data_IF_609009988574
#
_entry.id   IF_609009988574
#
_cell.length_a   1.000
_cell.length_b   1.000
_cell.length_c   1.000
_cell.angle_alpha   90.00
_cell.angle_beta   90.00
_cell.angle_gamma   90.00
#
_symmetry.space_group_name_H-M   'P 1'
#
loop_
_entity.id
_entity.type
_entity.pdbx_description
1 polymer ?
#
# COMPACT_ATOMS: atom_id res chain seq x y z
N UNK A 1 -58.44 -7.03 -58.30
CA UNK A 1 -58.14 -7.56 -57.35
C UNK A 1 -56.73 -7.00 -56.59
N UNK A 2 -56.49 -6.02 -56.65
CA UNK A 2 -55.23 -5.13 -56.15
C UNK A 2 -54.72 -4.27 -55.28
N UNK A 3 -55.89 -3.69 -55.61
CA UNK A 3 -56.65 -2.25 -54.82
C UNK A 3 -56.33 -2.56 -52.97
N UNK A 4 -56.54 -3.57 -52.71
CA UNK A 4 -57.05 -3.85 -50.91
C UNK A 4 -55.54 -4.01 -50.47
N UNK A 5 -54.52 -4.86 -51.00
CA UNK A 5 -52.53 -4.64 -50.40
C UNK A 5 -52.26 -3.34 -50.41
N UNK A 6 -52.67 -2.39 -51.24
CA UNK A 6 -52.30 -1.33 -50.93
C UNK A 6 -52.68 -0.33 -49.52
N UNK A 7 -54.01 -0.56 -49.09
CA UNK A 7 -54.04 -0.01 -47.86
C UNK A 7 -53.42 -0.71 -46.65
N UNK A 8 -53.18 -1.92 -46.85
CA UNK A 8 -52.18 -2.67 -45.67
C UNK A 8 -50.97 -1.98 -45.88
N UNK A 9 -50.30 -1.59 -46.83
CA UNK A 9 -49.04 -1.33 -46.64
C UNK A 9 -49.03 0.15 -46.06
N UNK A 10 -50.01 0.86 -46.78
CA UNK A 10 -49.86 2.54 -46.37
C UNK A 10 -49.93 2.41 -44.64
N UNK A 11 -50.99 1.75 -44.30
CA UNK A 11 -51.64 1.92 -42.53
C UNK A 11 -50.35 1.24 -41.84
N UNK A 12 -49.23 0.97 -41.99
CA UNK A 12 -48.16 0.03 -41.25
C UNK A 12 -47.17 0.94 -41.55
N UNK A 13 -46.97 1.63 -42.48
CA UNK A 13 -45.71 3.16 -41.98
C UNK A 13 -46.18 4.49 -41.18
N UNK A 14 -47.27 4.25 -40.35
CA UNK A 14 -47.85 5.31 -39.72
C UNK A 14 -47.71 4.94 -38.42
N UNK A 15 -47.13 4.08 -38.52
CA UNK A 15 -46.61 4.11 -36.42
C UNK A 15 -45.44 3.88 -35.87
N UNK A 16 -44.32 3.95 -37.04
CA UNK A 16 -42.91 4.07 -36.12
C UNK A 16 -42.46 5.32 -35.82
N UNK A 17 -43.35 6.62 -35.76
CA UNK A 17 -42.62 8.08 -35.12
C UNK A 17 -42.76 8.08 -33.66
N UNK A 18 -41.60 7.60 -33.43
CA UNK A 18 -40.91 6.93 -31.82
C UNK A 18 -41.68 8.55 -31.30
N UNK A 19 -41.95 9.12 -30.51
CA UNK A 19 -42.31 10.47 -30.18
C UNK A 19 -41.13 10.75 -28.76
N UNK A 20 -40.35 11.48 -29.60
CA UNK A 20 -38.57 11.79 -28.82
C UNK A 20 -39.30 12.93 -27.63
N UNK A 21 -39.50 12.15 -26.57
CA UNK A 21 -40.26 13.05 -25.53
C UNK A 21 -39.35 14.58 -25.56
N UNK A 22 -38.77 15.72 -25.89
CA UNK A 22 -38.60 16.63 -25.59
C UNK A 22 -38.32 16.61 -24.04
N UNK A 23 -37.12 16.38 -23.93
CA UNK A 23 -36.52 16.81 -22.53
C UNK A 23 -36.81 18.13 -21.91
N UNK A 24 -38.03 18.44 -20.60
CA UNK A 24 -38.63 19.63 -20.36
C UNK A 24 -37.44 19.97 -19.81
N UNK A 25 -37.19 21.45 -20.04
CA UNK A 25 -35.85 22.27 -19.02
C UNK A 25 -36.23 22.07 -17.75
N UNK A 26 -37.12 22.25 -17.13
CA UNK A 26 -36.85 21.45 -15.77
C UNK A 26 -36.57 20.01 -15.38
N UNK A 27 -36.57 18.83 -16.15
CA UNK A 27 -36.29 17.85 -16.10
C UNK A 27 -34.82 17.84 -15.94
N UNK A 28 -33.96 18.87 -17.21
CA UNK A 28 -32.54 19.20 -17.22
C UNK A 28 -31.80 19.78 -16.18
N UNK A 29 -32.65 20.39 -15.57
CA UNK A 29 -32.00 21.85 -14.25
C UNK A 29 -32.36 20.34 -13.39
N UNK A 30 -33.03 19.06 -12.88
CA UNK A 30 -33.23 18.54 -11.99
C UNK A 30 -31.96 17.52 -12.29
N UNK A 31 -31.47 16.37 -13.73
CA UNK A 31 -30.19 15.92 -13.83
C UNK A 31 -29.33 16.71 -13.93
N UNK A 32 -29.02 17.74 -14.30
CA UNK A 32 -27.59 18.89 -13.88
C UNK A 32 -27.45 18.59 -12.24
N UNK A 33 -28.11 19.17 -11.28
CA UNK A 33 -28.27 19.22 -9.73
C UNK A 33 -27.53 18.03 -9.56
N UNK A 34 -28.01 16.80 -9.99
CA UNK A 34 -27.62 15.50 -9.24
C UNK A 34 -26.37 15.58 -9.80
N UNK A 35 -25.90 15.57 -11.42
CA UNK A 35 -24.14 15.23 -11.80
C UNK A 35 -23.86 16.57 -10.94
N UNK A 36 -23.78 17.81 -10.78
CA UNK A 36 -23.11 18.27 -10.11
C UNK A 36 -22.48 17.56 -8.25
N UNK A 37 -23.81 17.46 -8.14
CA UNK A 37 -23.70 16.76 -6.47
C UNK A 37 -22.66 15.66 -6.49
N UNK A 38 -23.11 14.73 -7.39
CA UNK A 38 -22.17 13.66 -7.96
C UNK A 38 -20.73 13.90 -7.64
N UNK A 39 -20.75 15.22 -8.94
CA UNK A 39 -19.18 15.46 -9.24
C UNK A 39 -18.17 16.15 -8.49
N UNK A 40 -19.16 17.12 -7.01
CA UNK A 40 -18.74 17.41 -6.27
C UNK A 40 -18.15 16.37 -5.24
N UNK A 41 -18.85 15.16 -5.06
CA UNK A 41 -18.67 14.32 -4.08
C UNK A 41 -17.35 13.67 -4.32
N UNK A 42 -16.99 13.08 -5.82
CA UNK A 42 -16.02 12.66 -5.94
C UNK A 42 -14.77 13.94 -5.91
N UNK A 43 -14.92 15.17 -6.33
CA UNK A 43 -13.74 16.36 -6.09
C UNK A 43 -13.37 15.82 -4.35
N UNK A 44 -14.43 16.00 -3.58
CA UNK A 44 -14.21 15.79 -1.99
C UNK A 44 -13.42 14.72 -1.53
N UNK A 45 -13.81 13.27 -2.13
CA UNK A 45 -12.94 12.35 -2.02
C UNK A 45 -11.58 12.42 -2.77
N UNK A 46 -11.70 13.01 -4.10
CA UNK A 46 -10.16 12.73 -3.66
C UNK A 46 -9.15 14.11 -3.23
N UNK A 47 -10.11 15.42 -2.95
CA UNK A 47 -9.41 15.86 -2.04
C UNK A 47 -8.79 15.50 -1.11
N UNK A 48 -9.55 14.38 -0.04
CA UNK A 48 -9.23 14.03 1.44
C UNK A 48 -8.18 13.11 0.94
N UNK A 49 -8.13 12.10 -0.11
CA UNK A 49 -6.89 11.23 -0.67
C UNK A 49 -6.04 11.84 -0.64
N UNK A 50 -5.17 13.20 -1.24
CA UNK A 50 -4.45 13.79 -1.48
C UNK A 50 -4.19 14.29 0.17
N UNK A 51 -5.33 14.83 0.41
CA UNK A 51 -4.59 15.24 2.08
C UNK A 51 -3.58 14.31 2.74
N UNK A 52 -4.54 13.33 2.99
CA UNK A 52 -3.90 11.22 3.44
C UNK A 52 -2.42 11.43 2.88
N UNK A 53 -2.48 11.43 1.69
CA UNK A 53 -1.29 11.13 0.94
C UNK A 53 -0.09 11.88 1.23
N UNK A 54 -0.32 13.20 1.53
CA UNK A 54 0.69 14.00 1.72
C UNK A 54 1.18 14.29 2.88
N UNK A 55 -0.03 13.81 4.31
CA UNK A 55 0.61 14.13 5.20
C UNK A 55 1.08 12.70 6.20
N UNK A 56 0.38 12.00 5.71
CA UNK A 56 0.95 10.37 6.04
C UNK A 56 1.45 9.48 5.17
N UNK A 57 1.77 9.76 4.16
CA UNK A 57 2.47 9.32 2.79
C UNK A 57 3.23 8.20 3.20
N UNK A 58 4.41 8.77 3.84
CA UNK A 58 5.38 7.61 4.87
C UNK A 58 5.07 6.80 5.54
N UNK A 59 4.33 6.76 5.80
CA UNK A 59 3.16 5.62 6.55
C UNK A 59 2.99 4.59 6.18
N UNK A 60 1.87 5.01 4.91
CA UNK A 60 1.10 4.33 4.10
C UNK A 60 2.18 3.42 3.13
N UNK A 61 3.12 4.38 2.90
CA UNK A 61 4.35 3.66 2.08
C UNK A 61 4.72 2.24 2.55
N UNK A 62 5.55 2.79 4.05
CA UNK A 62 5.86 1.36 4.72
C UNK A 62 5.10 0.60 5.21
N UNK A 63 4.08 0.84 5.64
CA UNK A 63 3.02 -0.53 5.51
C UNK A 63 2.78 -1.78 4.69
N UNK A 64 2.63 -0.67 3.27
CA UNK A 64 2.81 -1.49 1.81
C UNK A 64 3.98 -2.37 2.00
N UNK A 65 5.34 -1.42 2.07
CA UNK A 65 6.80 -2.14 1.70
C UNK A 65 6.98 -3.48 2.79
N UNK A 66 5.95 -3.06 4.21
CA UNK A 66 5.67 -4.28 5.16
C UNK A 66 5.19 -5.82 4.77
N UNK A 67 4.05 -5.34 3.88
CA UNK A 67 3.36 -6.39 3.54
C UNK A 67 3.91 -7.20 2.00
N UNK A 68 4.36 -6.86 1.69
CA UNK A 68 5.45 -7.69 0.31
C UNK A 68 6.59 -8.28 1.10
N UNK A 69 7.04 -7.41 2.77
CA UNK A 69 8.34 -7.98 2.93
C UNK A 69 7.39 -9.41 4.30
N UNK A 70 6.27 -9.29 4.05
CA UNK A 70 5.73 -10.66 5.06
C UNK A 70 6.38 -12.26 3.71
N UNK A 71 7.67 -12.01 3.62
CA UNK A 71 8.60 -13.36 3.60
C UNK A 71 8.32 -14.10 4.97
N UNK A 72 7.07 -15.12 4.90
CA UNK A 72 7.76 -15.87 6.37
C UNK A 72 9.11 -16.51 6.55
N UNK A 73 9.78 -15.76 7.79
CA UNK A 73 10.80 -15.72 8.26
C UNK A 73 11.14 -17.32 8.48
N UNK A 74 11.93 -18.12 7.78
CA UNK A 74 11.73 -19.73 9.02
C UNK A 74 12.70 -19.00 10.04
N UNK A 75 12.08 -19.58 10.77
CA UNK A 75 13.01 -19.15 12.36
C UNK A 75 14.11 -20.74 12.68
N UNK A 76 15.18 -20.19 11.96
CA UNK A 76 16.24 -21.77 12.78
C UNK A 76 15.88 -22.22 13.80
N UNK A 77 15.87 -23.65 13.91
CA UNK A 77 16.00 -24.31 14.98
C UNK A 77 17.33 -24.27 15.49
N UNK A 78 17.71 -24.94 16.76
CA UNK A 78 18.59 -25.46 17.49
C UNK A 78 19.09 -26.58 17.25
N UNK A 79 19.94 -26.91 16.66
CA UNK A 79 20.05 -28.66 16.72
C UNK A 79 20.70 -29.03 18.09
N UNK A 80 20.60 -30.47 18.36
CA UNK A 80 20.73 -31.03 19.84
C UNK A 80 22.31 -31.11 20.03
N UNK A 81 22.84 -31.14 21.14
CA UNK A 81 24.33 -31.22 21.44
C UNK A 81 24.91 -33.02 21.15
N UNK A 82 25.51 -32.61 20.88
CA UNK A 82 26.76 -34.06 20.67
C UNK A 82 27.23 -34.23 22.15
N UNK A 83 26.88 -35.64 22.55
CA UNK A 83 27.62 -35.47 23.89
C UNK A 83 28.41 -37.25 23.91
N UNK A 84 29.84 -37.62 24.52
CA UNK A 84 30.32 -38.55 24.53
C UNK A 84 29.53 -39.61 25.03
N UNK A 85 29.89 -40.67 25.49
CA UNK A 85 29.43 -42.14 26.27
C UNK A 85 29.19 -41.56 27.63
N UNK A 86 30.21 -40.85 28.24
CA UNK A 86 29.80 -40.23 29.96
C UNK A 86 29.36 -39.22 29.69
N UNK A 87 28.63 -38.79 28.42
CA UNK A 87 27.99 -37.13 28.82
C UNK A 87 28.52 -35.99 28.77
N UNK A 88 29.58 -36.14 28.61
CA UNK A 88 30.52 -34.97 27.93
C UNK A 88 30.31 -34.14 26.51
N UNK A 89 29.72 -33.08 26.81
CA UNK A 89 29.34 -32.14 25.44
C UNK A 89 30.74 -32.06 24.68
N UNK A 90 30.72 -32.49 23.08
CA UNK A 90 31.70 -32.19 22.44
C UNK A 90 31.78 -31.45 21.33
N UNK A 91 30.32 -30.89 21.19
CA UNK A 91 30.08 -29.59 20.34
C UNK A 91 28.39 -29.55 20.87
N UNK A 92 28.11 -28.21 20.84
CA UNK A 92 26.98 -27.22 21.00
C UNK A 92 26.93 -26.20 20.32
N UNK A 93 25.48 -25.44 19.94
CA UNK A 93 25.21 -24.75 19.08
C UNK A 93 25.24 -23.67 20.05
N UNK A 94 25.85 -22.59 20.18
CA UNK A 94 25.33 -21.26 21.16
C UNK A 94 24.74 -19.74 20.16
N UNK A 95 24.40 -19.28 20.51
CA UNK A 95 23.61 -18.25 20.28
C UNK A 95 25.14 -16.89 19.97
N UNK A 96 25.55 -16.27 18.83
CA UNK A 96 25.95 -15.57 18.86
C UNK A 96 25.65 -14.04 18.43
N UNK A 97 25.48 -12.96 19.39
CA UNK A 97 25.57 -11.71 19.16
C UNK A 97 26.12 -11.43 18.07
N UNK A 98 25.82 -10.50 17.15
CA UNK A 98 26.59 -9.85 16.20
C UNK A 98 26.43 -8.28 16.02
N UNK A 99 27.35 -7.39 16.44
CA UNK A 99 27.20 -5.82 16.21
C UNK A 99 27.98 -5.34 15.16
N UNK A 100 27.29 -4.94 14.30
CA UNK A 100 27.46 -4.13 12.83
C UNK A 100 27.28 -2.86 13.13
N UNK A 101 28.62 -1.85 12.89
CA UNK A 101 29.09 -0.53 12.78
C UNK A 101 28.97 -0.24 11.09
N UNK A 102 28.11 1.00 10.76
CA UNK A 102 28.02 1.20 9.42
C UNK A 102 28.61 2.82 9.63
N UNK A 103 30.17 2.81 9.28
CA UNK A 103 30.74 3.94 9.49
C UNK A 103 30.38 5.47 8.32
N UNK A 104 29.69 5.19 7.51
CA UNK A 104 29.19 5.61 6.40
C UNK A 104 27.99 6.88 6.88
N UNK A 105 26.95 5.93 7.46
CA UNK A 105 26.41 6.36 8.14
C UNK A 105 26.31 7.44 9.34
N UNK A 106 27.27 6.77 10.30
CA UNK A 106 27.93 6.89 11.47
C UNK A 106 28.45 8.56 11.09
N UNK A 107 28.63 8.56 10.27
CA UNK A 107 29.45 10.10 9.53
C UNK A 107 28.51 11.28 9.29
N UNK A 108 27.37 10.67 8.64
CA UNK A 108 26.45 11.96 8.21
C UNK A 108 25.72 12.49 9.46
N UNK A 109 25.85 12.08 10.63
CA UNK A 109 26.03 12.92 11.57
C UNK A 109 26.87 12.88 12.54
N UNK A 110 27.42 14.27 12.56
CA UNK A 110 28.93 14.16 13.24
C UNK A 110 28.69 14.38 14.65
N UNK A 111 27.41 14.95 15.79
CA UNK A 111 27.10 15.00 16.73
C UNK A 111 27.15 13.78 17.56
N UNK A 112 26.84 12.33 16.86
CA UNK A 112 25.99 10.98 17.08
C UNK A 112 27.86 10.51 17.41
N UNK A 113 28.58 10.69 16.61
CA UNK A 113 30.25 9.53 16.55
C UNK A 113 30.25 9.53 17.99
N UNK A 114 30.77 10.61 19.00
CA UNK A 114 30.84 10.49 20.55
C UNK A 114 29.92 9.92 21.38
N UNK A 115 28.77 10.44 21.06
CA UNK A 115 28.02 9.44 21.77
C UNK A 115 27.54 7.58 21.50
N UNK A 116 27.97 7.30 20.26
CA UNK A 116 28.33 5.64 19.80
C UNK A 116 29.11 5.40 20.00
N UNK A 117 30.36 6.16 20.23
CA UNK A 117 31.84 5.39 20.96
C UNK A 117 31.63 5.42 22.56
N UNK A 118 30.93 6.33 23.59
CA UNK A 118 30.60 6.05 24.95
C UNK A 118 29.60 4.68 24.51
N UNK A 119 28.67 4.74 24.08
CA UNK A 119 27.85 3.47 24.24
C UNK A 119 28.21 1.95 23.95
N UNK A 120 29.57 2.15 22.98
CA UNK A 120 30.40 0.79 22.51
C UNK A 120 31.44 0.80 23.83
N UNK A 121 31.69 1.36 24.79
CA UNK A 121 32.89 1.15 25.77
C UNK A 121 31.80 1.08 27.01
N UNK A 122 31.13 1.36 27.29
CA UNK A 122 29.88 1.38 28.16
C UNK A 122 29.29 0.19 28.50
N UNK A 123 28.89 -0.29 27.36
CA UNK A 123 27.75 -1.79 26.62
C UNK A 123 28.58 -2.99 26.64
N UNK A 124 29.38 -2.93 25.43
CA UNK A 124 30.30 -3.68 24.60
C UNK A 124 31.94 -3.84 25.30
N UNK A 125 32.33 -3.24 26.32
CA UNK A 125 33.53 -2.93 26.65
C UNK A 125 34.62 -2.97 25.24
N UNK A 126 34.36 -2.43 23.94
CA UNK A 126 35.30 -2.33 23.04
C UNK A 126 35.89 -0.84 23.01
N UNK A 127 37.42 -0.80 22.75
CA UNK A 127 38.09 0.11 23.48
C UNK A 127 37.50 1.18 21.93
N UNK A 128 37.12 2.32 22.34
CA UNK A 128 37.35 3.45 21.18
C UNK A 128 38.46 3.61 20.05
N UNK A 129 39.42 3.03 20.53
CA UNK A 129 40.83 3.15 19.78
C UNK A 129 40.62 2.20 18.60
N UNK A 130 39.97 1.16 18.77
CA UNK A 130 40.12 -0.10 17.86
C UNK A 130 39.19 0.18 17.00
N UNK A 131 37.92 1.34 16.70
CA UNK A 131 37.20 1.68 16.00
C UNK A 131 37.49 2.35 14.58
#
# INVERSE_FOLDING_TARGET
>A
MRRNERQYVLNEQNNSLGKYRKFNSRMQAKLLLVFCVVFLSLFALMGRLAYIVMHDGDRYAKNVLSRQSYSSAVLPYKRGDILDRNGTVLAKSELQYKLILDPKRLLLDPDSIESTLKALEDYFQIDPSTV
#
